data_IF_740910969702
#
_entry.id   IF_740910969702
#
_cell.length_a   1.000
_cell.length_b   1.000
_cell.length_c   1.000
_cell.angle_alpha   90.00
_cell.angle_beta   90.00
_cell.angle_gamma   90.00
#
_symmetry.space_group_name_H-M   'P 1'
#
loop_
_entity.id
_entity.type
_entity.pdbx_description
1 polymer ?
#
# COMPACT_ATOMS: atom_id res chain seq x y z
N UNK A 1 -3.98 4.33 -15.65
CA UNK A 1 -2.09 4.05 -16.03
C UNK A 1 -1.71 5.10 -15.44
N UNK A 2 -0.41 4.85 -15.49
CA UNK A 2 0.50 6.08 -15.05
C UNK A 2 2.29 6.41 -16.30
N UNK A 3 1.61 7.30 -17.32
CA UNK A 3 3.02 7.32 -17.99
C UNK A 3 4.30 7.80 -17.01
N UNK A 4 5.47 6.71 -17.86
CA UNK A 4 6.53 7.26 -17.01
C UNK A 4 7.25 8.64 -17.64
N UNK A 5 7.48 9.75 -17.64
CA UNK A 5 7.80 10.72 -18.49
C UNK A 5 9.19 10.38 -18.18
N UNK A 6 10.12 10.13 -17.56
CA UNK A 6 11.61 9.69 -17.79
C UNK A 6 11.69 8.86 -16.53
N UNK A 7 12.96 8.13 -16.88
CA UNK A 7 13.56 7.45 -16.02
C UNK A 7 15.12 7.54 -16.04
N UNK A 8 15.83 7.75 -14.66
CA UNK A 8 17.57 7.71 -15.02
C UNK A 8 18.12 6.82 -13.65
N UNK A 9 18.98 5.85 -13.80
CA UNK A 9 19.91 5.02 -13.27
C UNK A 9 20.78 6.13 -12.32
N UNK A 10 20.65 5.57 -10.98
CA UNK A 10 20.97 6.52 -10.03
C UNK A 10 22.41 5.44 -9.52
N UNK A 11 22.03 4.65 -9.75
CA UNK A 11 22.91 3.37 -9.34
C UNK A 11 23.15 2.19 -10.07
N UNK A 12 23.84 0.99 -9.67
CA UNK A 12 22.88 -0.57 -10.61
C UNK A 12 21.30 -0.84 -10.49
N UNK A 13 20.97 -0.57 -9.23
CA UNK A 13 19.88 -1.49 -8.72
C UNK A 13 19.01 -0.08 -7.94
N UNK A 14 19.23 1.20 -8.38
CA UNK A 14 18.77 2.88 -7.80
C UNK A 14 17.95 3.22 -8.93
N UNK A 15 16.76 3.40 -9.47
CA UNK A 15 16.62 4.11 -10.38
C UNK A 15 15.42 5.48 -9.98
N UNK A 16 15.88 6.74 -10.42
CA UNK A 16 14.72 7.94 -10.38
C UNK A 16 13.88 7.93 -11.40
N UNK A 17 12.27 7.85 -11.21
CA UNK A 17 11.38 7.75 -12.08
C UNK A 17 10.31 9.05 -12.17
N UNK A 18 10.41 9.72 -12.79
CA UNK A 18 8.98 10.99 -13.06
C UNK A 18 7.86 10.53 -13.83
N UNK A 19 6.63 10.44 -12.89
CA UNK A 19 5.56 9.50 -13.89
C UNK A 19 4.58 10.74 -13.44
N UNK A 20 3.34 10.75 -14.71
CA UNK A 20 2.55 11.53 -14.81
C UNK A 20 1.14 10.79 -13.80
N UNK A 21 1.30 11.66 -12.88
CA UNK A 21 0.05 11.26 -11.77
C UNK A 21 -0.90 12.54 -11.37
N UNK A 22 -1.82 13.43 -12.14
CA UNK A 22 -2.32 14.80 -11.96
C UNK A 22 -3.46 14.86 -10.24
N UNK A 23 -3.65 13.73 -10.16
CA UNK A 23 -4.68 13.59 -8.77
C UNK A 23 -3.76 14.03 -7.54
N UNK A 24 -2.91 12.93 -7.53
CA UNK A 24 -1.90 12.69 -6.78
C UNK A 24 -0.68 13.44 -6.54
N UNK A 25 -0.68 14.31 -7.19
CA UNK A 25 0.43 15.14 -7.01
C UNK A 25 -0.25 16.66 -6.60
N UNK A 26 -1.23 17.13 -7.01
CA UNK A 26 -2.09 18.22 -6.39
C UNK A 26 -2.48 17.96 -4.75
N UNK A 27 -2.71 16.61 -4.67
CA UNK A 27 -3.21 16.13 -3.36
C UNK A 27 -1.96 15.70 -2.76
N UNK A 28 -0.53 15.43 -2.81
CA UNK A 28 0.48 15.35 -2.12
C UNK A 28 0.99 16.15 -0.88
N UNK A 29 1.47 15.61 0.26
CA UNK A 29 1.91 16.36 0.94
C UNK A 29 3.35 15.55 1.32
N UNK A 30 4.79 16.32 2.07
CA UNK A 30 5.64 15.29 3.11
C UNK A 30 4.93 14.52 3.89
N UNK A 31 5.85 13.24 3.88
CA UNK A 31 5.67 11.98 4.29
C UNK A 31 4.89 11.11 3.54
N UNK A 32 3.55 11.34 2.61
CA UNK A 32 3.23 10.59 1.95
C UNK A 32 3.43 9.64 0.70
N UNK A 33 2.88 8.54 0.82
CA UNK A 33 3.52 7.27 -0.17
C UNK A 33 2.50 6.80 -0.83
N UNK A 34 3.07 6.23 -1.95
CA UNK A 34 1.82 5.33 -3.11
C UNK A 34 1.86 3.85 -3.11
N UNK A 35 0.95 3.32 -3.17
CA UNK A 35 1.39 1.61 -3.79
C UNK A 35 1.04 2.08 -4.95
N UNK A 36 1.88 1.02 -5.75
CA UNK A 36 2.11 0.93 -7.06
C UNK A 36 2.03 -0.46 -7.28
N UNK A 37 1.38 -1.23 -8.71
CA UNK A 37 1.50 -2.19 -9.63
C UNK A 37 1.83 -2.19 -10.68
N UNK A 38 3.24 -2.56 -11.15
CA UNK A 38 3.78 -2.25 -12.31
C UNK A 38 2.77 -3.02 -13.27
N UNK A 39 2.71 -4.33 -13.24
CA UNK A 39 1.76 -5.24 -14.49
C UNK A 39 0.72 -5.81 -13.75
N UNK A 40 0.13 -6.56 -15.07
CA UNK A 40 -1.42 -6.59 -14.17
C UNK A 40 -1.38 -8.02 -13.20
N UNK A 41 -0.17 -9.31 -13.72
CA UNK A 41 -0.10 -10.36 -12.65
C UNK A 41 0.91 -9.69 -11.28
N UNK A 42 1.26 -8.64 -11.56
CA UNK A 42 2.33 -8.20 -10.11
C UNK A 42 1.83 -7.61 -8.82
N UNK A 43 2.58 -7.82 -8.05
CA UNK A 43 2.21 -7.25 -6.50
C UNK A 43 2.24 -6.06 -6.50
N UNK A 44 1.38 -5.31 -5.45
CA UNK A 44 0.92 -3.98 -4.85
C UNK A 44 2.20 -3.70 -4.06
N UNK A 45 3.16 -2.46 -4.52
CA UNK A 45 4.37 -2.10 -2.88
C UNK A 45 4.35 -0.29 -2.68
N UNK A 46 4.68 -0.73 -1.45
CA UNK A 46 4.52 1.00 -0.99
C UNK A 46 5.87 1.20 -1.69
N UNK A 47 5.30 2.70 -2.20
CA UNK A 47 6.46 3.45 -2.62
C UNK A 47 6.26 5.24 -2.03
N UNK A 48 7.42 5.49 -1.59
CA UNK A 48 7.59 6.44 -0.94
C UNK A 48 7.55 8.01 -2.87
N UNK A 49 6.64 9.69 -2.25
CA UNK A 49 7.03 10.43 -3.27
C UNK A 49 8.00 11.06 -2.67
N UNK A 50 8.93 10.76 -3.32
CA UNK A 50 10.03 12.08 -2.89
C UNK A 50 10.00 13.78 -3.58
N UNK A 51 9.22 13.74 -4.34
CA UNK A 51 8.64 15.21 -5.26
C UNK A 51 7.09 14.97 -6.11
N UNK A 52 6.30 15.83 -5.49
CA UNK A 52 5.36 16.12 -6.69
C UNK A 52 5.52 17.28 -6.97
N UNK A 53 5.51 17.69 -8.83
CA UNK A 53 5.21 18.70 -9.15
C UNK A 53 3.37 19.06 -9.78
N UNK A 54 3.30 20.09 -8.96
CA UNK A 54 1.60 20.45 -9.58
C UNK A 54 1.19 21.40 -10.41
N UNK A 55 2.04 21.37 -11.42
CA UNK A 55 2.21 22.40 -12.56
C UNK A 55 2.52 21.23 -13.54
N UNK A 56 3.42 20.45 -13.61
CA UNK A 56 3.38 19.09 -14.43
C UNK A 56 3.16 17.91 -14.43
N UNK A 57 2.38 18.01 -13.24
CA UNK A 57 1.26 16.94 -12.49
C UNK A 57 2.07 15.57 -12.79
N UNK A 58 3.12 15.80 -11.97
CA UNK A 58 3.69 14.71 -12.00
C UNK A 58 4.13 13.84 -10.45
N UNK A 59 4.98 13.04 -10.44
CA UNK A 59 5.51 12.54 -9.43
C UNK A 59 6.73 11.88 -9.38
N UNK A 60 7.93 12.62 -8.33
CA UNK A 60 9.10 11.64 -8.79
C UNK A 60 9.02 10.49 -7.84
N UNK A 61 9.83 9.15 -8.21
CA UNK A 61 9.59 8.21 -7.44
C UNK A 61 11.10 7.58 -7.72
N UNK A 62 11.82 6.99 -6.21
CA UNK A 62 13.34 6.84 -6.42
C UNK A 62 12.86 5.05 -5.71
N UNK A 63 13.23 4.18 -6.58
CA UNK A 63 12.59 2.77 -6.65
C UNK A 63 13.87 1.97 -6.79
N UNK A 64 14.60 1.14 -5.41
CA UNK A 64 15.75 0.02 -5.57
C UNK A 64 15.07 -1.32 -5.61
N UNK A 65 16.00 -2.28 -6.87
CA UNK A 65 15.28 -3.31 -7.37
C UNK A 65 15.85 -4.76 -5.67
N UNK A 66 14.72 -4.66 -4.82
CA UNK A 66 15.29 -5.65 -3.74
C UNK A 66 14.38 -6.87 -4.07
N UNK A 67 13.53 -6.98 -4.82
CA UNK A 67 13.04 -7.99 -5.27
C UNK A 67 11.86 -7.93 -6.30
N UNK A 68 11.11 -9.40 -6.95
CA UNK A 68 10.25 -9.44 -8.00
C UNK A 68 9.73 -8.05 -8.51
N UNK A 69 8.68 -7.46 -7.46
CA UNK A 69 8.06 -6.23 -7.47
C UNK A 69 8.62 -4.59 -8.23
N UNK A 70 9.45 -4.69 -7.30
CA UNK A 70 10.66 -3.43 -7.31
C UNK A 70 11.13 -3.81 -8.82
N UNK A 71 11.71 -4.90 -8.72
CA UNK A 71 12.36 -5.31 -10.32
C UNK A 71 11.72 -5.32 -10.89
N UNK A 72 10.48 -4.99 -11.11
CA UNK A 72 9.47 -5.48 -12.28
C UNK A 72 9.49 -3.86 -12.59
N UNK A 73 9.03 -2.99 -11.81
CA UNK A 73 8.94 -1.41 -11.98
C UNK A 73 10.70 -0.94 -12.30
N UNK A 74 11.39 -1.47 -12.11
CA UNK A 74 13.16 -0.90 -12.37
C UNK A 74 12.66 -1.40 -14.22
N UNK A 75 12.62 -2.65 -14.34
CA UNK A 75 12.41 -3.11 -15.69
C UNK A 75 11.95 -1.99 -16.28
N UNK A 76 10.92 -0.91 -16.39
CA UNK A 76 10.05 -0.25 -17.18
C UNK A 76 10.96 1.17 -17.12
N UNK A 77 10.85 1.51 -19.09
CA UNK A 77 11.06 2.61 -19.81
C UNK A 77 10.29 3.72 -19.51
N UNK A 78 11.00 4.80 -19.90
CA UNK A 78 10.53 5.98 -20.21
C UNK A 78 9.65 5.69 -21.63
N UNK A 79 8.27 6.38 -21.79
CA UNK A 79 6.95 6.03 -22.60
C UNK A 79 6.60 4.93 -22.47
N UNK A 80 6.73 3.62 -21.56
CA UNK A 80 5.90 3.20 -20.34
C UNK A 80 4.94 3.31 -19.47
N UNK A 81 4.44 2.29 -19.14
CA UNK A 81 3.00 3.57 -17.92
C UNK A 81 3.89 1.69 -16.85
N UNK A 82 3.39 2.84 -15.54
CA UNK A 82 2.95 1.89 -14.25
C UNK A 82 1.63 1.19 -13.93
N UNK A 83 1.14 -0.11 -14.30
CA UNK A 83 -0.21 -0.12 -14.17
C UNK A 83 -1.10 0.47 -13.09
N UNK A 84 -1.28 0.39 -12.06
CA UNK A 84 -1.77 1.30 -11.07
C UNK A 84 -0.39 1.56 -9.76
N UNK A 85 -0.83 3.36 -9.82
CA UNK A 85 -0.37 4.17 -8.88
C UNK A 85 -1.40 4.14 -7.66
N UNK A 86 -2.00 4.45 -6.53
CA UNK A 86 -2.73 4.94 -5.73
C UNK A 86 -1.93 5.64 -4.87
N UNK A 87 -2.91 7.06 -4.79
CA UNK A 87 -2.19 7.67 -3.63
C UNK A 87 -2.58 9.10 -4.13
N UNK A 88 -2.23 10.16 -3.12
CA UNK A 88 -1.28 9.99 -1.96
C UNK A 88 -1.84 9.39 -1.05
N UNK A 89 -1.24 8.41 0.19
CA UNK A 89 -1.25 7.37 0.95
C UNK A 89 -0.41 7.86 2.09
N UNK A 90 -0.99 7.82 3.32
CA UNK A 90 -0.85 7.80 4.74
C UNK A 90 -0.95 9.43 4.78
N UNK A 91 -1.06 9.21 6.35
CA UNK A 91 -0.90 10.88 7.00
C UNK A 91 0.11 11.69 6.43
N UNK A 92 0.21 12.85 6.13
CA UNK A 92 1.46 13.54 6.35
C UNK A 92 2.38 13.79 7.51
N UNK A 93 3.91 13.90 7.09
CA UNK A 93 4.61 14.29 8.61
C UNK A 93 4.61 15.74 8.70
N UNK A 94 4.41 15.46 10.24
CA UNK A 94 3.97 16.56 10.88
C UNK A 94 4.87 17.71 11.43
N UNK A 95 4.92 18.50 10.07
CA UNK A 95 5.90 19.48 9.73
C UNK A 95 5.17 21.07 10.23
N UNK A 96 6.78 21.49 11.64
CA UNK A 96 6.17 22.61 12.11
C UNK A 96 7.72 23.54 12.26
N UNK A 97 7.94 24.72 13.16
CA UNK A 97 8.93 25.07 13.22
C UNK A 97 9.08 24.57 14.53
N UNK A 98 9.92 23.47 15.03
CA UNK A 98 10.49 23.04 16.05
C UNK A 98 11.89 23.68 16.41
N UNK A 99 12.72 24.49 15.32
CA UNK A 99 14.28 24.50 15.81
C UNK A 99 15.01 23.96 15.36
N UNK A 100 16.11 23.16 16.12
CA UNK A 100 17.04 22.23 15.68
C UNK A 100 16.26 21.00 15.39
N UNK A 101 16.46 20.33 14.24
CA UNK A 101 16.14 18.81 13.54
C UNK A 101 16.66 18.33 13.18
N UNK A 102 16.76 16.63 14.02
CA UNK A 102 18.01 15.96 13.48
C UNK A 102 16.88 14.54 12.50
N UNK A 103 17.61 14.63 11.12
CA UNK A 103 16.86 13.83 10.27
C UNK A 103 18.11 12.50 9.82
N UNK A 104 17.34 11.20 10.79
CA UNK A 104 18.17 10.22 10.46
C UNK A 104 17.70 9.51 9.51
N UNK A 105 18.50 9.04 8.23
CA UNK A 105 17.93 8.32 6.88
C UNK A 105 18.93 6.72 7.30
N UNK A 106 18.61 5.61 6.68
CA UNK A 106 19.61 4.58 5.78
C UNK A 106 18.35 3.89 4.64
N UNK A 107 19.71 3.38 3.64
CA UNK A 107 18.86 2.97 2.77
C UNK A 107 18.15 3.95 1.89
N UNK A 108 17.39 3.31 1.05
CA UNK A 108 15.74 3.79 0.50
C UNK A 108 15.15 4.73 1.46
N UNK A 109 15.53 5.20 2.13
CA UNK A 109 15.02 5.63 3.50
C UNK A 109 15.08 7.37 3.49
N UNK A 110 16.78 7.40 3.26
CA UNK A 110 17.71 8.38 2.88
C UNK A 110 16.58 9.34 1.89
N UNK A 111 16.49 8.55 0.96
CA UNK A 111 15.14 9.52 -0.74
C UNK A 111 13.97 9.73 -0.06
N UNK A 112 13.07 9.22 1.13
CA UNK A 112 12.61 9.62 1.65
C UNK A 112 12.38 10.94 2.58
N UNK A 113 13.82 11.38 2.90
CA UNK A 113 14.18 12.45 3.57
C UNK A 113 13.59 13.46 3.06
N UNK A 114 13.87 13.85 1.84
CA UNK A 114 14.15 14.84 1.20
C UNK A 114 12.73 15.77 1.05
N UNK A 115 11.97 14.73 1.04
CA UNK A 115 10.23 15.95 0.92
C UNK A 115 9.80 16.31 2.87
N UNK A 116 10.75 15.48 3.13
CA UNK A 116 10.62 15.79 5.23
C UNK A 116 11.65 16.91 4.90
N UNK A 117 13.03 16.75 4.97
CA UNK A 117 14.00 18.10 4.98
C UNK A 117 13.03 19.52 4.26
N UNK A 118 12.98 19.47 2.95
CA UNK A 118 12.73 20.31 1.90
C UNK A 118 11.32 21.30 3.15
N UNK A 119 10.39 21.11 3.54
CA UNK A 119 8.99 21.11 4.33
C UNK A 119 9.96 22.26 5.54
N UNK A 120 10.72 21.11 6.13
CA UNK A 120 11.33 21.27 7.84
C UNK A 120 12.24 22.62 7.70
N UNK A 121 13.15 23.06 6.29
CA UNK A 121 13.70 24.23 6.09
C UNK A 121 12.32 25.51 6.24
N UNK A 122 11.52 24.97 4.91
CA UNK A 122 10.28 25.84 4.86
C UNK A 122 9.67 26.53 5.56
N UNK A 123 9.42 25.57 7.09
CA UNK A 123 9.12 26.43 8.49
C UNK A 123 10.42 26.58 9.08
N UNK A 124 11.33 26.97 8.31
CA UNK A 124 12.57 27.93 9.05
C UNK A 124 13.51 27.03 10.30
N UNK A 125 13.01 25.76 10.42
CA UNK A 125 14.52 25.16 11.57
C UNK A 125 15.55 24.72 11.06
N UNK A 126 16.41 24.36 11.58
CA UNK A 126 17.89 24.27 11.78
C UNK A 126 17.89 22.41 11.61
N UNK A 127 18.13 22.21 10.54
CA UNK A 127 17.98 20.34 10.01
C UNK A 127 19.47 20.10 9.52
N UNK A 128 20.05 19.01 10.83
CA UNK A 128 21.33 18.12 10.38
C UNK A 128 20.83 16.69 10.07
N UNK A 129 21.37 16.82 8.81
CA UNK A 129 20.86 14.91 8.06
C UNK A 129 22.25 14.18 8.67
N UNK A 130 21.83 13.00 9.56
CA UNK A 130 22.52 11.91 9.31
C UNK A 130 22.31 10.44 8.93
N UNK A 131 23.33 10.44 7.41
CA UNK A 131 23.51 9.73 6.31
C UNK A 131 24.02 8.25 6.74
N UNK A 132 23.37 6.97 7.15
CA UNK A 132 23.91 6.05 7.70
C UNK A 132 24.26 4.96 6.37
N UNK A 133 25.39 4.88 6.21
CA UNK A 133 25.62 3.24 5.13
C UNK A 133 25.23 1.76 6.14
N UNK A 134 24.96 1.10 5.16
CA UNK A 134 25.15 -0.07 5.31
C UNK A 134 25.77 -0.73 4.97
N UNK A 135 25.94 -2.04 4.82
CA UNK A 135 26.72 -3.30 4.54
C UNK A 135 26.20 -3.86 3.49
N UNK A 136 26.99 -3.40 2.13
CA UNK A 136 26.50 -3.39 0.81
C UNK A 136 25.38 -2.42 0.82
N UNK A 137 24.61 -1.38 0.98
CA UNK A 137 23.97 -0.57 0.94
C UNK A 137 24.55 1.02 0.80
N UNK A 138 25.08 1.03 -0.07
CA UNK A 138 25.72 3.13 -0.22
C UNK A 138 24.93 3.79 -0.22
N UNK A 139 25.27 4.98 0.95
CA UNK A 139 24.41 6.27 0.70
C UNK A 139 23.87 6.79 -1.02
N UNK A 140 23.16 7.11 -0.50
CA UNK A 140 21.72 7.71 -1.96
C UNK A 140 21.45 9.14 -1.84
N UNK A 141 21.65 9.55 -2.85
CA UNK A 141 21.06 11.14 -2.74
C UNK A 141 21.93 12.10 -1.88
N UNK A 142 23.09 11.97 -1.87
CA UNK A 142 24.05 12.66 -1.13
C UNK A 142 23.99 13.93 -1.21
N UNK A 143 24.42 14.49 -2.63
CA UNK A 143 24.21 15.87 -2.75
C UNK A 143 23.19 16.71 -2.93
N UNK A 144 22.10 15.93 -3.27
CA UNK A 144 20.11 16.92 -2.90
C UNK A 144 20.15 17.37 -1.51
N UNK A 145 20.58 15.94 -0.76
CA UNK A 145 20.11 16.11 0.73
C UNK A 145 21.57 17.16 1.38
N UNK A 146 22.21 17.60 0.61
CA UNK A 146 23.32 18.66 1.14
C UNK A 146 23.20 19.29 0.63
N UNK A 147 22.31 19.85 -0.49
CA UNK A 147 21.54 20.86 -1.04
C UNK A 147 20.10 21.72 -0.39
N UNK A 148 19.95 20.67 0.48
CA UNK A 148 18.50 21.12 1.09
C UNK A 148 19.19 20.79 3.12
N UNK A 149 20.16 20.78 3.42
CA UNK A 149 20.28 20.85 4.91
C UNK A 149 21.31 21.68 5.08
N UNK A 150 21.05 22.03 6.76
CA UNK A 150 22.55 22.97 7.11
C UNK A 150 23.34 22.03 7.21
N UNK A 151 23.37 20.58 7.77
CA UNK A 151 24.22 19.94 8.27
C UNK A 151 24.51 18.79 7.82
N UNK A 152 25.57 17.93 6.86
CA UNK A 152 25.07 16.44 6.61
C UNK A 152 26.49 15.75 7.27
N UNK A 153 25.71 14.81 8.31
CA UNK A 153 27.10 14.07 9.05
C UNK A 153 27.01 12.07 8.44
N UNK A 154 27.95 12.13 7.21
CA UNK A 154 27.64 10.46 7.13
C UNK A 154 28.47 9.55 8.24
N UNK A 155 27.43 8.91 8.35
CA UNK A 155 27.76 7.34 9.22
C UNK A 155 27.99 6.25 8.66
N UNK A 156 29.43 5.78 9.26
CA UNK A 156 29.61 4.60 8.21
C UNK A 156 30.01 3.15 9.42
N UNK A 157 29.99 2.47 9.26
CA UNK A 157 30.47 1.17 10.06
C UNK A 157 29.94 0.03 9.31
N UNK A 158 30.39 -1.22 9.36
CA UNK A 158 29.78 -2.28 8.87
C UNK A 158 29.71 -3.01 9.77
N UNK A 159 28.52 -4.07 9.86
CA UNK A 159 28.11 -4.99 10.91
C UNK A 159 27.05 -4.59 11.71
N UNK A 160 25.99 -5.27 12.37
CA UNK A 160 25.39 -5.03 13.60
C UNK A 160 25.62 -3.87 14.74
N UNK A 161 26.99 -4.64 15.77
CA UNK A 161 26.99 -3.92 16.18
C UNK A 161 28.22 -2.63 16.26
N UNK A 162 28.97 -2.75 14.94
CA UNK A 162 29.51 -1.43 14.14
C UNK A 162 28.18 -0.50 14.29
N UNK A 163 27.58 -0.92 13.68
CA UNK A 163 26.05 0.16 12.78
C UNK A 163 25.58 0.90 13.93
N UNK A 164 25.15 0.14 15.27
CA UNK A 164 24.66 0.54 16.16
C UNK A 164 25.65 1.39 17.18
N UNK A 165 27.08 1.08 17.10
CA UNK A 165 27.68 1.88 17.92
C UNK A 165 28.29 3.32 17.16
N UNK A 166 28.21 3.31 15.92
CA UNK A 166 28.41 4.66 14.92
C UNK A 166 27.33 5.31 14.59
N UNK A 167 25.82 5.20 15.05
CA UNK A 167 25.46 5.81 14.92
C UNK A 167 24.63 6.36 16.13
N UNK A 168 24.61 5.53 17.46
CA UNK A 168 25.13 6.32 18.75
C UNK A 168 25.84 7.48 18.84
N UNK A 169 27.49 7.35 18.53
CA UNK A 169 28.25 8.15 18.11
C UNK A 169 28.33 9.24 17.69
N UNK A 170 27.30 9.11 16.63
CA UNK A 170 27.00 10.06 15.34
C UNK A 170 26.18 11.64 16.27
N UNK A 171 25.38 10.45 17.00
CA UNK A 171 24.05 11.38 17.73
C UNK A 171 24.26 12.12 18.69
N UNK A 172 25.44 11.39 19.83
CA UNK A 172 25.71 12.20 20.73
C UNK A 172 27.04 13.06 20.55
N UNK A 173 27.41 13.37 19.44
CA UNK A 173 28.15 14.42 19.07
C UNK A 173 27.69 15.60 18.93
N UNK A 174 26.37 14.99 18.66
CA UNK A 174 25.01 16.38 17.88
C UNK A 174 24.57 16.88 19.62
N UNK A 175 24.55 16.01 19.97
CA UNK A 175 23.52 16.34 21.61
C UNK A 175 24.40 17.17 22.48
N UNK A 176 25.89 16.68 22.12
CA UNK A 176 26.80 17.66 23.01
C UNK A 176 27.30 18.95 22.75
N UNK A 177 27.03 18.83 21.24
CA UNK A 177 27.28 20.42 20.71
C UNK A 177 26.52 21.88 20.53
N UNK A 178 25.41 20.93 20.93
CA UNK A 178 23.94 21.98 20.33
C UNK A 178 22.33 21.21 21.14
N UNK A 179 21.36 22.10 20.85
CA UNK A 179 20.33 21.66 22.00
C UNK A 179 19.46 21.27 20.18
N UNK A 180 19.16 19.73 20.14
CA UNK A 180 18.02 19.11 19.72
C UNK A 180 16.78 19.24 20.10
N UNK A 181 15.64 19.80 18.97
CA UNK A 181 13.94 20.07 19.23
C UNK A 181 13.47 18.61 19.00
N UNK A 182 13.97 17.67 18.08
CA UNK A 182 13.12 17.15 17.55
C UNK A 182 13.82 16.28 16.63
N UNK A 183 13.52 14.96 16.42
CA UNK A 183 14.38 13.45 15.52
C UNK A 183 13.28 13.17 14.48
N UNK A 184 13.65 12.94 13.35
CA UNK A 184 12.94 12.40 12.46
C UNK A 184 13.50 11.26 11.75
N UNK A 185 13.14 10.11 11.99
CA UNK A 185 14.25 9.14 11.75
C UNK A 185 13.46 7.78 10.80
N UNK A 186 14.53 7.26 9.93
CA UNK A 186 13.46 6.10 8.39
C UNK A 186 14.40 5.42 8.09
N UNK A 187 13.99 4.02 7.99
CA UNK A 187 15.08 3.43 6.99
C UNK A 187 15.08 2.00 7.91
N UNK A 188 16.16 1.33 8.08
CA UNK A 188 16.44 0.17 8.56
C UNK A 188 15.90 0.28 10.49
N UNK A 189 14.79 -0.87 10.42
CA UNK A 189 14.37 -0.86 11.59
C UNK A 189 15.06 -1.28 12.78
N UNK A 190 15.93 -1.46 12.73
CA UNK A 190 17.37 -1.67 14.01
C UNK A 190 17.80 -0.09 14.28
N UNK A 191 18.01 0.49 12.96
CA UNK A 191 18.54 1.52 12.99
C UNK A 191 17.78 2.74 13.32
N UNK A 192 16.14 2.49 13.40
CA UNK A 192 15.21 3.09 14.18
C UNK A 192 14.67 3.05 15.09
N UNK A 193 15.12 1.71 15.73
CA UNK A 193 15.22 1.25 17.02
C UNK A 193 16.23 1.80 17.96
N UNK A 194 17.56 2.34 17.44
CA UNK A 194 18.70 2.73 18.12
C UNK A 194 18.74 4.07 18.47
N UNK A 195 17.94 4.89 17.08
CA UNK A 195 17.69 6.11 17.56
C UNK A 195 16.38 6.89 18.57
N UNK A 196 15.63 5.48 18.24
CA UNK A 196 14.39 6.20 19.21
C UNK A 196 14.74 5.56 20.93
N UNK A 197 15.69 4.79 21.03
CA UNK A 197 16.60 4.26 22.25
C UNK A 197 17.32 5.44 23.01
N UNK A 198 17.91 5.66 21.98
CA UNK A 198 18.87 6.83 22.40
C UNK A 198 18.12 8.04 22.85
N UNK A 199 17.50 8.95 21.99
CA UNK A 199 16.35 10.20 22.15
C UNK A 199 15.66 9.93 23.38
N UNK A 200 15.37 8.95 23.62
CA UNK A 200 14.30 8.45 24.97
C UNK A 200 15.31 9.01 26.03
N UNK A 201 16.57 8.38 26.21
CA UNK A 201 17.34 8.84 27.37
C UNK A 201 17.71 10.44 27.32
N UNK A 202 17.76 10.98 26.30
CA UNK A 202 17.96 12.22 26.21
C UNK A 202 16.75 13.42 26.57
N UNK A 203 15.34 12.33 26.26
CA UNK A 203 14.16 13.07 26.49
C UNK A 203 13.65 13.66 25.38
N UNK A 204 14.08 14.12 23.94
CA UNK A 204 14.24 14.59 22.59
C UNK A 204 12.82 13.61 21.76
N UNK A 205 12.06 14.57 21.38
CA UNK A 205 10.94 13.47 20.78
C UNK A 205 11.19 13.24 19.22
N UNK A 206 11.17 12.04 18.92
CA UNK A 206 11.06 11.63 18.12
C UNK A 206 10.18 10.94 17.07
N UNK A 207 9.83 11.58 16.16
CA UNK A 207 9.11 10.69 15.01
C UNK A 207 9.79 9.77 13.94
N UNK A 208 9.24 8.05 13.88
CA UNK A 208 9.59 7.66 12.93
C UNK A 208 8.41 7.46 12.21
N UNK A 209 9.16 7.25 10.73
CA UNK A 209 8.41 6.33 9.27
C UNK A 209 8.32 4.79 9.42
N UNK A 210 7.60 4.79 9.96
CA UNK A 210 7.29 3.26 9.60
C UNK A 210 7.22 1.99 7.72
N UNK A 211 8.15 1.64 7.64
CA UNK A 211 8.37 0.46 6.45
C UNK A 211 7.71 -0.89 6.41
N UNK A 212 6.01 -0.93 7.32
CA UNK A 212 5.86 -2.22 7.49
C UNK A 212 4.97 -2.64 6.17
N UNK A 213 5.10 -4.18 5.68
CA UNK A 213 4.45 -4.38 4.76
C UNK A 213 2.82 -3.84 4.20
N UNK A 214 2.49 -3.65 3.14
CA UNK A 214 1.61 -3.42 2.62
C UNK A 214 0.86 -4.02 1.31
N UNK A 215 -0.66 -4.32 1.47
CA UNK A 215 -0.81 -4.82 0.10
C UNK A 215 -2.72 -3.53 0.17
N UNK A 216 -3.37 -3.25 0.45
CA UNK A 216 -4.71 -2.25 -0.22
C UNK A 216 -3.64 -0.84 0.32
N UNK A 217 -3.35 -0.53 1.48
CA UNK A 217 -2.76 0.76 1.96
C UNK A 217 -3.86 1.88 2.12
N UNK A 218 -5.26 1.06 2.74
CA UNK A 218 -5.80 1.70 2.54
C UNK A 218 -7.08 1.85 3.67
N UNK A 219 -6.10 0.61 4.91
CA UNK A 219 -6.58 0.01 6.24
C UNK A 219 -7.90 -1.13 6.02
N UNK A 220 -7.95 -1.26 5.00
CA UNK A 220 -8.78 -2.69 4.75
C UNK A 220 -8.31 -3.97 5.58
N UNK A 221 -7.15 -4.51 4.65
CA UNK A 221 -6.62 -5.99 5.19
C UNK A 221 -6.16 -5.83 6.47
N UNK A 222 -4.92 -4.69 7.38
CA UNK A 222 -4.51 -4.63 8.54
C UNK A 222 -2.76 -5.57 8.19
N UNK A 223 -2.51 -5.59 7.27
CA UNK A 223 -1.24 -6.24 6.45
C UNK A 223 -0.28 -5.55 7.55
N UNK A 224 -0.63 -3.95 7.34
CA UNK A 224 0.62 -3.55 8.24
C UNK A 224 0.36 -2.68 9.26
N UNK A 225 -0.52 -3.41 10.21
CA UNK A 225 -0.93 -3.66 11.23
C UNK A 225 0.26 -3.40 12.09
N UNK A 226 0.47 -2.78 13.63
CA UNK A 226 1.70 -2.88 14.45
C UNK A 226 1.05 -2.28 15.47
N UNK A 227 1.53 -2.23 16.88
CA UNK A 227 1.55 -1.88 18.20
C UNK A 227 2.13 -0.18 18.50
N UNK A 228 1.60 0.59 18.33
CA UNK A 228 1.76 1.60 18.90
C UNK A 228 0.86 1.90 20.16
N UNK A 229 1.92 2.07 21.54
CA UNK A 229 1.49 2.39 22.85
C UNK A 229 0.51 1.41 23.37
N UNK A 230 0.96 0.22 23.45
CA UNK A 230 -0.22 -0.95 23.57
C UNK A 230 -1.74 -1.38 22.64
N UNK A 231 -1.60 -0.20 21.70
CA UNK A 231 -2.56 -0.07 20.87
C UNK A 231 -2.58 -0.92 19.09
N UNK A 232 -3.23 -1.43 18.72
CA UNK A 232 -3.20 -1.69 17.38
C UNK A 232 -3.30 -0.77 16.21
N UNK A 233 -2.59 -0.26 15.77
CA UNK A 233 -2.30 0.96 13.96
C UNK A 233 -2.32 0.60 13.34
N UNK A 234 -3.11 1.14 12.22
CA UNK A 234 -2.72 0.77 10.87
C UNK A 234 -1.99 2.17 10.21
N UNK A 235 -0.63 1.11 9.71
CA UNK A 235 0.53 1.77 9.45
C UNK A 235 0.24 2.74 8.21
N UNK A 236 -0.40 2.48 7.49
CA UNK A 236 -1.36 3.01 6.16
C UNK A 236 -2.19 4.22 6.27
N UNK A 237 -3.27 4.08 7.37
CA UNK A 237 -3.92 5.12 7.85
C UNK A 237 -3.71 6.25 8.70
N UNK A 238 -3.10 5.49 10.01
CA UNK A 238 -2.72 6.02 10.88
C UNK A 238 -1.41 6.95 11.29
N UNK A 239 -0.30 6.37 10.23
CA UNK A 239 1.08 6.61 9.86
C UNK A 239 1.32 7.40 8.42
N UNK A 240 2.29 7.19 8.02
CA UNK A 240 3.25 6.13 8.44
C UNK A 240 4.19 6.66 9.58
N UNK A 241 3.87 8.36 9.51
CA UNK A 241 4.76 8.75 10.94
C UNK A 241 4.46 8.34 12.18
N UNK A 242 5.29 7.70 13.44
CA UNK A 242 5.09 7.63 14.55
C UNK A 242 5.48 8.11 16.03
N UNK A 243 4.95 8.53 16.75
CA UNK A 243 6.22 8.41 17.87
C UNK A 243 7.17 7.33 18.29
N UNK A 244 8.61 7.58 17.96
CA UNK A 244 8.85 6.52 18.21
C UNK A 244 9.08 5.88 19.09
N UNK A 245 9.36 6.55 20.21
CA UNK A 245 9.51 6.37 21.71
C UNK A 245 8.08 5.06 22.31
N UNK A 246 6.69 4.55 21.19
CA UNK A 246 5.85 3.89 21.47
C UNK A 246 5.81 2.70 20.50
N UNK A 247 6.87 2.65 19.69
CA UNK A 247 6.97 1.62 18.99
C UNK A 247 7.08 0.46 19.17
N UNK A 248 6.54 -0.70 18.85
CA UNK A 248 6.63 -1.97 19.56
C UNK A 248 7.79 -2.55 18.43
N UNK A 249 8.93 -1.97 18.17
CA UNK A 249 10.11 -2.35 16.99
C UNK A 249 10.35 -4.04 17.19
N UNK A 250 10.47 -5.21 17.85
CA UNK A 250 10.73 -6.32 17.41
C UNK A 250 9.32 -6.86 16.91
N UNK A 251 7.76 -6.53 17.46
CA UNK A 251 6.83 -7.06 16.62
C UNK A 251 7.04 -6.36 15.20
N UNK A 252 7.77 -5.34 14.93
CA UNK A 252 7.60 -4.57 13.67
C UNK A 252 8.67 -5.55 12.94
N UNK A 253 10.42 -5.72 13.54
CA UNK A 253 11.11 -6.80 12.77
C UNK A 253 10.64 -8.16 12.07
N UNK A 254 10.18 -9.05 13.29
CA UNK A 254 9.55 -10.20 12.83
C UNK A 254 8.60 -9.79 11.98
N UNK A 255 7.23 -9.04 11.37
CA UNK A 255 6.71 -8.72 10.84
C UNK A 255 6.97 -8.66 9.40
N UNK A 256 7.89 -7.56 8.89
CA UNK A 256 9.32 -7.86 7.83
C UNK A 256 9.88 -8.51 7.59
N UNK A 257 10.12 -9.83 8.27
CA UNK A 257 10.85 -10.93 8.02
C UNK A 257 10.00 -12.25 7.72
N UNK A 258 8.42 -12.18 7.98
CA UNK A 258 7.67 -13.43 7.49
C UNK A 258 7.20 -13.89 6.21
N UNK A 259 8.04 -13.25 5.37
CA UNK A 259 8.32 -13.49 4.21
C UNK A 259 9.30 -13.76 3.24
N UNK A 260 10.47 -13.77 4.04
CA UNK A 260 12.10 -13.60 3.83
C UNK A 260 12.25 -14.77 2.72
N UNK A 261 12.19 -16.13 3.28
CA UNK A 261 12.44 -17.09 2.84
C UNK A 261 11.79 -16.93 1.08
N UNK A 262 9.99 -16.89 1.08
CA UNK A 262 9.41 -16.88 -0.54
C UNK A 262 9.92 -15.98 -1.19
N UNK A 263 9.95 -14.86 -0.65
CA UNK A 263 10.76 -13.38 -1.74
C UNK A 263 11.90 -13.90 -2.05
N UNK A 264 13.03 -14.39 -1.22
CA UNK A 264 14.38 -15.09 -1.81
C UNK A 264 14.16 -16.25 -2.77
N UNK A 265 13.39 -17.12 -3.03
CA UNK A 265 12.94 -17.83 -3.75
C UNK A 265 12.46 -17.29 -5.16
N UNK A 266 11.32 -16.56 -5.18
CA UNK A 266 10.32 -15.62 -5.57
C UNK A 266 11.50 -14.92 -7.00
N UNK A 267 12.26 -14.07 -6.50
CA UNK A 267 13.50 -13.09 -6.89
C UNK A 267 14.74 -13.98 -7.15
N UNK A 268 14.69 -14.81 -6.57
CA UNK A 268 16.34 -15.65 -7.84
C UNK A 268 15.46 -16.28 -8.91
N UNK A 269 14.22 -16.87 -8.87
CA UNK A 269 12.97 -17.12 -9.94
C UNK A 269 13.54 -16.52 -11.16
N UNK A 270 12.83 -15.04 -10.94
CA UNK A 270 12.97 -14.13 -11.43
C UNK A 270 14.06 -13.54 -12.32
N UNK A 271 14.97 -13.32 -11.44
CA UNK A 271 16.26 -13.58 -11.96
C UNK A 271 17.07 -14.53 -13.36
N UNK A 272 16.51 -15.54 -12.99
CA UNK A 272 17.08 -16.66 -13.78
C UNK A 272 15.85 -16.65 -15.16
N UNK A 273 14.34 -16.19 -14.57
CA UNK A 273 14.23 -16.19 -16.41
C UNK A 273 14.10 -14.77 -17.45
N UNK A 274 14.66 -13.85 -16.46
CA UNK A 274 15.47 -12.50 -17.32
C UNK A 274 16.41 -12.70 -17.97
N UNK A 275 17.20 -13.47 -17.15
CA UNK A 275 18.48 -13.60 -17.81
C UNK A 275 18.67 -14.74 -18.70
N UNK A 276 17.45 -15.59 -18.68
CA UNK A 276 17.23 -16.64 -19.95
C UNK A 276 16.61 -15.89 -21.14
N UNK A 277 15.70 -15.04 -21.11
CA UNK A 277 15.16 -14.10 -22.07
C UNK A 277 15.80 -13.51 -22.72
N UNK A 278 17.09 -12.84 -22.18
CA UNK A 278 18.09 -12.02 -22.73
C UNK A 278 19.43 -12.51 -23.90
N UNK A 279 19.16 -13.71 -23.46
CA UNK A 279 20.02 -14.82 -24.17
C UNK A 279 19.14 -15.73 -26.00
N UNK A 280 17.75 -15.70 -25.54
CA UNK A 280 17.08 -16.20 -26.61
C UNK A 280 15.54 -14.90 -27.11
N UNK A 281 15.52 -15.23 -28.10
CA UNK A 281 14.30 -15.02 -29.01
C UNK A 281 13.01 -15.45 -28.38
N UNK A 282 12.12 -14.60 -28.16
CA UNK A 282 10.63 -14.75 -28.18
C UNK A 282 10.37 -16.18 -28.28
N UNK A 283 9.63 -16.47 -26.65
CA UNK A 283 8.75 -17.83 -26.40
C UNK A 283 7.12 -17.37 -25.63
N UNK A 284 6.45 -17.43 -26.20
CA UNK A 284 5.33 -16.76 -26.08
C UNK A 284 4.89 -17.86 -25.08
N UNK A 285 4.63 -17.06 -23.60
CA UNK A 285 4.20 -18.18 -22.43
C UNK A 285 2.55 -17.92 -23.11
N UNK A 286 2.10 -19.49 -23.24
CA UNK A 286 1.08 -20.14 -23.46
C UNK A 286 -0.12 -19.21 -22.33
N UNK A 287 -0.83 -18.02 -22.93
CA UNK A 287 -2.12 -18.45 -22.17
C UNK A 287 -2.96 -19.62 -21.89
N UNK A 288 -3.25 -19.91 -20.97
CA UNK A 288 -4.40 -20.28 -20.09
C UNK A 288 -5.84 -20.45 -20.98
N UNK A 289 -6.07 -21.03 -21.84
CA UNK A 289 -7.64 -20.60 -22.83
C UNK A 289 -8.82 -20.82 -22.08
N UNK A 290 -9.20 -19.97 -21.36
CA UNK A 290 -10.42 -19.07 -20.88
C UNK A 290 -11.03 -19.19 -22.77
N UNK A 291 -11.84 -20.69 -22.55
CA UNK A 291 -13.10 -20.86 -23.48
C UNK A 291 -13.83 -19.57 -24.24
N UNK A 292 -13.47 -20.14 -25.36
CA UNK A 292 -13.84 -18.41 -26.46
C UNK A 292 -15.45 -18.19 -26.63
N UNK A 293 -16.30 -19.44 -26.05
CA UNK A 293 -17.46 -19.55 -26.09
C UNK A 293 -18.05 -18.66 -24.79
N UNK A 294 -17.08 -17.75 -24.00
CA UNK A 294 -17.70 -17.02 -22.65
C UNK A 294 -17.86 -15.42 -23.01
N UNK A 295 -16.78 -15.23 -24.32
CA UNK A 295 -16.63 -13.52 -24.75
C UNK A 295 -18.06 -13.18 -25.29
N UNK A 296 -19.24 -13.28 -24.65
CA UNK A 296 -20.55 -12.75 -24.78
C UNK A 296 -20.22 -11.38 -24.31
N UNK A 297 -20.44 -10.19 -24.78
CA UNK A 297 -19.94 -8.62 -24.38
C UNK A 297 -21.70 -8.45 -23.55
N UNK A 298 -21.55 -9.20 -22.07
CA UNK A 298 -22.58 -8.72 -21.77
C UNK A 298 -22.11 -7.49 -21.40
N UNK A 299 -23.62 -6.62 -21.61
CA UNK A 299 -23.40 -5.03 -21.24
C UNK A 299 -24.53 -5.19 -20.27
N UNK A 300 -24.79 -4.29 -19.20
CA UNK A 300 -25.73 -3.48 -18.58
C UNK A 300 -26.47 -2.86 -19.44
N UNK A 301 -28.09 -3.05 -19.53
CA UNK A 301 -28.74 -2.26 -20.46
C UNK A 301 -29.73 -1.42 -19.13
N UNK A 302 -30.34 -0.21 -19.80
CA UNK A 302 -31.60 0.49 -19.29
C UNK A 302 -32.32 0.19 -18.37
N UNK A 303 -32.72 -0.91 -18.84
CA UNK A 303 -33.60 -1.82 -17.94
C UNK A 303 -32.73 -2.51 -16.83
N UNK A 304 -31.75 -2.92 -16.99
CA UNK A 304 -30.98 -3.19 -15.79
C UNK A 304 -30.94 -2.41 -14.39
N UNK A 305 -30.55 -0.82 -14.70
CA UNK A 305 -30.45 0.28 -13.88
C UNK A 305 -31.86 0.23 -13.81
N UNK A 306 -33.32 0.03 -14.16
CA UNK A 306 -34.26 0.47 -13.75
C UNK A 306 -34.82 -0.44 -12.53
N UNK A 307 -35.53 -0.15 -11.44
CA UNK A 307 -36.21 -0.81 -10.31
C UNK A 307 -37.41 -1.57 -10.67
N UNK A 308 -38.19 -0.96 -11.82
CA UNK A 308 -39.86 -0.62 -12.36
C UNK A 308 -39.46 -1.68 -13.30
N UNK A 309 -38.28 -1.84 -13.88
CA UNK A 309 -38.25 -2.92 -14.37
C UNK A 309 -38.77 -4.74 -14.56
N UNK A 310 -39.49 -4.90 -15.69
CA UNK A 310 -40.80 -5.76 -15.59
C UNK A 310 -40.24 -7.25 -15.16
N UNK A 311 -38.79 -7.51 -14.91
CA UNK A 311 -37.94 -9.06 -14.46
C UNK A 311 -38.17 -8.56 -13.05
N UNK A 312 -37.90 -7.25 -12.31
CA UNK A 312 -37.70 -7.05 -10.72
C UNK A 312 -39.26 -7.20 -10.34
N UNK A 313 -40.06 -6.76 -11.31
CA UNK A 313 -41.51 -6.98 -10.66
C UNK A 313 -42.13 -8.83 -10.46
N UNK A 314 -41.58 -9.28 -11.46
CA UNK A 314 -42.08 -10.65 -11.99
C UNK A 314 -41.22 -11.26 -10.77
N UNK A 315 -39.89 -11.09 -10.47
CA UNK A 315 -39.35 -11.68 -8.89
C UNK A 315 -39.83 -11.09 -7.80
N UNK A 316 -40.46 -10.09 -7.40
CA UNK A 316 -41.02 -9.63 -5.90
C UNK A 316 -42.35 -10.47 -6.30
N UNK A 317 -43.40 -10.91 -6.97
CA UNK A 317 -44.50 -11.29 -6.97
C UNK A 317 -44.24 -12.86 -6.78
N UNK A 318 -43.06 -13.54 -6.64
CA UNK A 318 -42.57 -14.57 -6.57
C UNK A 318 -43.09 -15.12 -5.01
N UNK A 319 -42.53 -13.60 -4.24
CA UNK A 319 -42.77 -14.26 -2.45
C UNK A 319 -42.92 -12.95 -1.86
N UNK A 320 -43.77 -13.03 -0.89
CA UNK A 320 -44.45 -11.64 -0.01
C UNK A 320 -42.80 -11.27 0.74
N UNK A 321 -43.36 -10.00 1.30
CA UNK A 321 -42.04 -9.16 1.86
C UNK A 321 -41.89 -10.06 3.19
N UNK A 322 -43.15 -10.44 4.14
CA UNK A 322 -42.98 -11.23 5.05
C UNK A 322 -42.09 -12.83 5.12
N UNK A 323 -42.11 -13.57 3.65
CA UNK A 323 -41.82 -15.17 3.63
C UNK A 323 -40.21 -14.50 3.17
N UNK A 324 -39.71 -13.55 2.45
CA UNK A 324 -38.13 -12.93 2.34
C UNK A 324 -37.67 -12.91 3.68
N UNK A 325 -38.44 -12.26 4.54
CA UNK A 325 -37.80 -12.00 5.94
C UNK A 325 -37.74 -13.04 6.74
N UNK A 326 -38.08 -14.48 6.59
CA UNK A 326 -38.42 -15.01 7.50
C UNK A 326 -37.60 -16.70 6.82
N UNK A 327 -36.87 -16.31 5.46
CA UNK A 327 -36.14 -16.83 5.07
C UNK A 327 -34.57 -16.85 5.51
N UNK A 328 -34.14 -18.01 6.14
CA UNK A 328 -32.83 -17.86 7.32
C UNK A 328 -31.67 -17.86 6.21
N UNK A 329 -30.59 -16.82 6.91
CA UNK A 329 -29.58 -16.60 6.32
C UNK A 329 -28.93 -17.85 5.47
N UNK A 330 -28.06 -17.79 4.61
CA UNK A 330 -27.17 -18.59 4.26
C UNK A 330 -25.60 -18.41 5.31
N UNK A 331 -25.28 -18.95 5.79
CA UNK A 331 -23.89 -19.25 6.12
C UNK A 331 -22.78 -19.10 5.06
N UNK A 332 -21.59 -18.00 5.55
CA UNK A 332 -20.94 -18.19 4.28
C UNK A 332 -19.65 -19.44 4.67
N UNK A 333 -19.46 -20.45 3.57
CA UNK A 333 -18.44 -21.91 4.20
C UNK A 333 -17.39 -21.07 4.09
N UNK A 334 -16.78 -21.33 5.09
CA UNK A 334 -15.42 -20.53 5.89
C UNK A 334 -14.48 -22.35 5.83
N UNK A 335 -13.25 -22.17 5.54
CA UNK A 335 -12.15 -22.75 5.83
C UNK A 335 -12.18 -23.34 7.15
N UNK A 336 -11.85 -24.59 7.62
CA UNK A 336 -11.77 -24.93 9.14
C UNK A 336 -10.69 -24.40 9.77
N UNK A 337 -10.75 -24.04 10.75
CA UNK A 337 -10.04 -22.69 11.53
C UNK A 337 -9.07 -23.73 12.18
N UNK A 338 -8.56 -24.49 12.33
CA UNK A 338 -7.62 -25.34 12.61
C UNK A 338 -6.33 -25.91 11.54
N UNK A 339 -7.11 -25.63 10.29
CA UNK A 339 -6.66 -25.80 8.96
C UNK A 339 -5.90 -24.49 8.40
N UNK A 340 -7.10 -23.70 8.24
CA UNK A 340 -6.10 -22.26 8.31
C UNK A 340 -5.21 -21.89 9.32
N UNK A 341 -5.17 -22.07 10.79
CA UNK A 341 -4.45 -21.55 11.09
C UNK A 341 -2.66 -22.12 10.94
N UNK A 342 -2.44 -22.95 10.20
CA UNK A 342 -1.62 -23.80 9.47
C UNK A 342 -0.92 -23.46 8.44
N UNK A 343 -1.69 -23.41 7.76
CA UNK A 343 -1.92 -23.09 6.10
C UNK A 343 -2.70 -21.43 5.63
N UNK A 344 -1.62 -21.32 5.11
CA UNK A 344 -1.96 -19.69 4.97
C UNK A 344 -2.04 -19.27 3.34
N UNK A 345 -2.32 -20.51 2.30
CA UNK A 345 -2.13 -20.22 1.32
C UNK A 345 -3.49 -20.51 0.47
N UNK A 346 -4.46 -20.46 1.04
CA UNK A 346 -6.04 -20.44 0.94
C UNK A 346 -6.59 -19.38 1.55
N UNK A 347 -7.61 -19.22 0.51
CA UNK A 347 -8.92 -18.24 0.48
C UNK A 347 -9.66 -19.14 1.59
N UNK A 348 -9.65 -18.25 3.33
CA UNK A 348 -11.11 -18.24 3.83
C UNK A 348 -12.20 -18.77 3.86
N UNK A 349 -12.54 -17.66 2.87
CA UNK A 349 -14.07 -17.77 2.61
C UNK A 349 -13.81 -18.56 1.09
N UNK A 350 -14.51 -19.79 1.57
CA UNK A 350 -14.61 -20.57 0.49
C UNK A 350 -15.74 -20.21 -0.94
N UNK A 351 -16.73 -18.94 -0.54
CA UNK A 351 -17.71 -18.05 -1.50
C UNK A 351 -19.00 -19.56 -1.27
N UNK A 352 -20.32 -18.70 -1.97
CA UNK A 352 -21.50 -19.27 -2.09
C UNK A 352 -21.55 -20.33 -3.47
N UNK A 353 -22.02 -21.34 -3.29
CA UNK A 353 -22.80 -22.17 -4.45
C UNK A 353 -23.47 -21.55 -5.21
N UNK A 354 -23.90 -21.75 -6.37
CA UNK A 354 -25.02 -20.97 -7.19
C UNK A 354 -26.34 -21.09 -6.58
N UNK A 355 -26.62 -21.61 -5.93
CA UNK A 355 -27.76 -22.02 -5.30
C UNK A 355 -28.00 -21.17 -4.20
N UNK A 356 -27.10 -21.67 -2.99
CA UNK A 356 -26.58 -20.81 -2.17
C UNK A 356 -26.26 -19.02 -2.15
N UNK A 357 -26.27 -18.73 -3.25
CA UNK A 357 -25.94 -17.22 -3.77
C UNK A 357 -27.62 -16.72 -4.05
N UNK A 358 -28.30 -17.80 -4.63
CA UNK A 358 -29.83 -17.36 -5.08
C UNK A 358 -30.36 -17.07 -3.58
N UNK A 359 -30.40 -18.66 -3.38
CA UNK A 359 -31.33 -18.59 -2.05
C UNK A 359 -30.91 -17.23 -1.21
N UNK A 360 -29.95 -17.02 -0.95
CA UNK A 360 -29.55 -15.56 -0.23
C UNK A 360 -30.12 -14.03 -0.65
N UNK A 361 -29.65 -13.95 -1.67
CA UNK A 361 -30.33 -13.14 -2.70
C UNK A 361 -32.20 -13.04 -2.87
N UNK A 362 -32.48 -14.11 -2.37
CA UNK A 362 -34.09 -14.05 -2.25
C UNK A 362 -34.63 -13.55 -1.04
N UNK A 363 -33.94 -13.07 -0.12
CA UNK A 363 -34.27 -12.52 1.01
C UNK A 363 -34.39 -11.52 0.94
N UNK A 364 -33.46 -10.51 -0.16
CA UNK A 364 -33.69 -8.83 -0.62
C UNK A 364 -35.25 -8.32 -1.25
N UNK A 365 -35.61 -7.42 -0.35
CA UNK A 365 -37.24 -6.61 -0.52
C UNK A 365 -37.09 -5.83 -1.55
N UNK A 366 -36.30 -5.26 -2.40
CA UNK A 366 -36.11 -4.43 -3.48
C UNK A 366 -37.08 -3.37 -3.05
N UNK A 367 -36.30 -2.47 -1.60
CA UNK A 367 -36.99 -1.62 -0.93
C UNK A 367 -37.24 -0.33 -2.20
N UNK A 368 -38.42 0.43 -1.91
CA UNK A 368 -38.57 1.74 -2.87
C UNK A 368 -37.49 2.50 -2.64
N UNK A 369 -36.95 2.54 -1.55
CA UNK A 369 -36.31 3.39 -0.90
C UNK A 369 -35.21 2.81 0.15
N UNK A 370 -34.20 2.47 -1.00
CA UNK A 370 -32.70 1.65 -0.51
C UNK A 370 -32.39 2.10 0.63
N UNK A 371 -32.43 2.17 2.00
CA UNK A 371 -30.86 2.74 3.01
C UNK A 371 -29.99 1.94 2.70
N UNK A 372 -29.95 0.69 2.27
CA UNK A 372 -28.46 -0.05 2.33
C UNK A 372 -27.71 1.06 1.01
N UNK A 373 -28.26 1.39 0.01
CA UNK A 373 -27.38 2.35 -0.85
C UNK A 373 -26.79 3.24 0.01
N UNK A 374 -27.73 4.24 0.85
CA UNK A 374 -27.05 5.30 1.32
C UNK A 374 -26.16 4.68 2.40
N UNK A 375 -26.56 3.74 3.44
CA UNK A 375 -25.36 3.30 4.19
C UNK A 375 -24.12 2.64 3.77
N UNK A 376 -24.31 2.61 2.52
CA UNK A 376 -22.76 2.30 1.94
C UNK A 376 -21.74 3.21 1.82
N UNK A 377 -20.93 3.06 1.84
CA UNK A 377 -19.79 4.38 2.03
C UNK A 377 -19.13 4.44 0.83
N UNK A 378 -19.04 3.50 -0.12
CA UNK A 378 -19.37 3.76 -1.97
C UNK A 378 -20.47 3.49 -2.29
N UNK A 379 -21.87 4.11 -1.90
CA UNK A 379 -22.87 3.93 -2.42
C UNK A 379 -23.42 3.02 -3.80
N UNK A 380 -22.92 1.57 -3.14
CA UNK A 380 -23.28 0.40 -4.21
C UNK A 380 -24.51 0.36 -4.37
N UNK A 381 -25.32 0.19 -5.49
CA UNK A 381 -26.50 -0.28 -5.92
C UNK A 381 -26.61 -1.55 -5.14
N UNK A 382 -26.96 -1.84 -4.06
CA UNK A 382 -26.98 -3.25 -3.52
C UNK A 382 -28.37 -3.93 -3.95
N UNK A 383 -29.64 -3.40 -4.23
CA UNK A 383 -31.30 -4.06 -4.80
C UNK A 383 -30.44 -4.36 -6.06
N UNK A 384 -29.91 -3.98 -6.72
CA UNK A 384 -29.88 -4.14 -8.43
C UNK A 384 -29.29 -5.42 -8.33
N UNK A 385 -27.65 -5.39 -7.78
CA UNK A 385 -27.05 -6.96 -7.77
C UNK A 385 -27.33 -7.73 -7.43
N UNK A 386 -27.65 -7.82 -5.98
CA UNK A 386 -28.73 -8.81 -5.31
C UNK A 386 -30.15 -8.99 -6.52
N UNK A 387 -30.53 -8.66 -6.92
CA UNK A 387 -31.61 -9.06 -7.98
C UNK A 387 -31.42 -9.76 -8.84
N UNK A 388 -29.84 -9.49 -9.91
CA UNK A 388 -29.29 -9.87 -10.69
C UNK A 388 -29.16 -11.26 -10.35
N UNK A 389 -28.16 -11.58 -9.48
CA UNK A 389 -28.15 -12.88 -8.38
C UNK A 389 -29.53 -13.46 -8.60
N UNK A 390 -30.86 -13.17 -7.61
CA UNK A 390 -31.78 -14.06 -7.90
C UNK A 390 -32.44 -14.30 -9.13
N UNK A 391 -31.92 -13.52 -10.32
CA UNK A 391 -32.42 -14.16 -11.87
C UNK A 391 -31.66 -15.26 -12.49
N UNK A 392 -30.33 -15.13 -11.36
CA UNK A 392 -29.14 -16.45 -12.22
C UNK A 392 -28.18 -15.36 -13.20
N UNK A 393 -27.93 -14.13 -13.05
CA UNK A 393 -27.40 -13.41 -13.88
C UNK A 393 -26.08 -12.43 -13.22
N UNK A 394 -24.91 -13.74 -12.60
CA UNK A 394 -23.96 -13.06 -12.11
C UNK A 394 -22.87 -12.48 -12.71
N UNK A 395 -22.70 -12.38 -13.65
CA UNK A 395 -21.62 -11.76 -14.23
C UNK A 395 -22.20 -10.13 -14.41
N UNK A 396 -23.66 -9.90 -14.57
CA UNK A 396 -24.55 -8.42 -14.43
C UNK A 396 -24.04 -8.34 -12.82
N UNK A 397 -24.30 -9.14 -12.10
CA UNK A 397 -24.28 -8.44 -10.80
C UNK A 397 -22.80 -8.03 -10.34
N UNK A 398 -21.85 -9.02 -11.23
CA UNK A 398 -20.69 -8.41 -10.79
C UNK A 398 -20.13 -7.16 -11.26
N UNK A 399 -20.51 -6.99 -12.76
CA UNK A 399 -20.21 -5.53 -13.48
C UNK A 399 -21.03 -4.61 -13.01
N UNK A 400 -22.19 -4.48 -11.89
CA UNK A 400 -22.94 -3.77 -11.46
C UNK A 400 -22.61 -3.20 -10.45
N UNK A 401 -21.20 -3.69 -9.65
CA UNK A 401 -20.43 -3.95 -8.35
C UNK A 401 -19.75 -2.90 -9.15
N UNK A 402 -18.40 -3.50 -10.10
CA UNK A 402 -17.94 -2.77 -10.72
C UNK A 402 -17.29 -1.53 -11.53
N UNK A 403 -18.63 -0.77 -11.54
CA UNK A 403 -19.29 0.45 -12.01
C UNK A 403 -19.01 1.24 -10.89
N UNK A 404 -19.06 1.00 -9.38
CA UNK A 404 -18.84 1.62 -8.28
C UNK A 404 -17.83 1.80 -7.64
N UNK A 405 -17.58 0.10 -7.72
CA UNK A 405 -15.85 -0.48 -6.91
C UNK A 405 -15.21 -0.59 -7.56
N UNK A 406 -13.53 -0.36 -7.51
CA UNK A 406 -12.67 -0.75 -8.63
C UNK A 406 -12.05 -2.33 -7.20
N UNK A 407 -12.64 -2.63 -6.49
CA UNK A 407 -12.12 -3.68 -5.33
C UNK A 407 -13.74 -4.27 -4.88
N UNK A 408 -14.61 -4.52 -5.68
CA UNK A 408 -15.92 -5.07 -4.76
C UNK A 408 -15.66 -6.33 -4.32
N UNK A 409 -14.50 -7.35 -4.36
CA UNK A 409 -14.33 -8.10 -3.32
C UNK A 409 -13.71 -7.91 -1.92
N UNK A 410 -13.11 -6.64 -1.75
CA UNK A 410 -12.29 -6.48 -0.88
C UNK A 410 -13.44 -5.38 0.17
N UNK A 411 -14.29 -4.47 -0.51
CA UNK A 411 -15.57 -4.02 -0.03
C UNK A 411 -16.59 -4.86 0.53
N UNK A 412 -16.77 -5.99 -0.11
CA UNK A 412 -17.47 -7.18 0.80
C UNK A 412 -16.78 -7.51 2.30
N UNK A 413 -15.15 -7.97 2.03
CA UNK A 413 -14.52 -8.58 3.31
C UNK A 413 -14.72 -7.62 4.52
N UNK A 414 -14.79 -6.34 4.40
CA UNK A 414 -14.72 -5.54 5.24
C UNK A 414 -15.93 -4.58 5.10
N UNK A 415 -17.11 -4.46 4.93
CA UNK A 415 -18.66 -4.30 4.93
C UNK A 415 -18.69 -3.92 6.48
N UNK A 416 -19.02 -2.91 7.01
CA UNK A 416 -19.16 -2.89 8.60
C UNK A 416 -20.95 -3.78 8.90
N UNK A 417 -21.30 -3.95 7.95
CA UNK A 417 -22.67 -4.73 7.83
C UNK A 417 -22.75 -6.12 7.97
N UNK A 418 -21.33 -6.58 7.71
CA UNK A 418 -21.75 -8.20 7.87
C UNK A 418 -21.27 -8.57 9.15
N UNK A 419 -21.25 -7.88 10.03
CA UNK A 419 -20.93 -8.36 11.57
C UNK A 419 -22.11 -8.97 12.20
#
# INVERSE_FOLDING_TARGET
MYQIISKEKLSENLFKFIVKAPRIAKAHRPGNFVIARAVEDGARVPLSVIAADKKQETLTLVVQAVGVSTAKIVALNSGEEIKDIVGPLGKPTPVQQYGTVVCVGSGIGIASLLPIISALKSENNHVIAVLMERENEPIILEQEIKAITDEVILSSNHGKDGEKAQIIASLDQIFRQQTVNKVFTIGDPLMMQYVCDLTKEHSIPTNVALNAIMVDGMGMCGACRITIDGRTKFVCMDGPDFDGHQVDFPELINRLNSYSEEEKVAYAHYLKETKASDATTTDKVNEVAIDEADRIAVTLTEDDLSRDAEWRKELLAKFKPKERMAMPRVAMPLLDPVYRARQMNEEVSCGFTKEQAIQEAQRCLDCPNPGCVQGCPVHVNIPRFIKLIEKGEFIKAALSIKEISSLPAVCGRVCPQEK
#
